data_IF_820841972406
#
_entry.id   IF_820841972406
#
_cell.length_a   1.000
_cell.length_b   1.000
_cell.length_c   1.000
_cell.angle_alpha   90.00
_cell.angle_beta   90.00
_cell.angle_gamma   90.00
#
_symmetry.space_group_name_H-M   'P 1'
#
loop_
_entity.id
_entity.type
_entity.pdbx_description
1 polymer ?
#
# COMPACT_ATOMS: atom_id res chain seq x y z
N UNK A 1 -4.32 12.35 -28.35
CA UNK A 1 -4.22 11.97 -27.20
C UNK A 1 -3.30 12.12 -26.38
N UNK A 2 -2.68 13.11 -25.48
CA UNK A 2 -1.88 13.05 -24.24
C UNK A 2 -2.12 12.16 -23.06
N UNK A 3 -1.43 10.95 -23.16
CA UNK A 3 -1.51 10.01 -21.77
C UNK A 3 -1.13 11.36 -20.79
N UNK A 4 -1.91 11.33 -19.94
CA UNK A 4 -1.37 12.66 -18.50
C UNK A 4 0.30 11.51 -17.94
N UNK A 5 0.83 11.97 -17.81
CA UNK A 5 1.98 11.71 -17.02
C UNK A 5 1.47 10.97 -15.67
N UNK A 6 0.62 10.12 -15.57
CA UNK A 6 0.33 9.65 -14.12
C UNK A 6 1.75 9.25 -13.46
N UNK A 7 1.96 9.50 -12.68
CA UNK A 7 3.04 9.24 -11.91
C UNK A 7 3.18 7.93 -11.48
N UNK A 8 3.10 6.72 -12.08
CA UNK A 8 2.43 5.21 -12.13
C UNK A 8 3.82 4.82 -11.28
N UNK A 9 4.93 5.05 -10.59
CA UNK A 9 5.59 5.12 -9.85
C UNK A 9 5.33 4.98 -8.37
N UNK A 10 4.03 6.29 -7.96
CA UNK A 10 3.67 6.31 -7.12
C UNK A 10 2.99 5.31 -6.32
N UNK A 11 3.36 4.51 -4.69
CA UNK A 11 2.69 3.56 -4.51
C UNK A 11 1.66 4.33 -3.95
N UNK A 12 0.17 3.62 -3.95
CA UNK A 12 -0.62 3.66 -3.72
C UNK A 12 -1.54 2.49 -2.76
N UNK A 13 -1.80 2.77 -1.72
CA UNK A 13 -2.46 2.10 -0.42
C UNK A 13 -3.65 1.94 -1.10
N UNK A 14 -3.78 0.50 -1.56
CA UNK A 14 -5.02 -0.69 -1.58
C UNK A 14 -6.33 -0.74 -0.45
N UNK A 15 -5.46 -0.45 0.82
CA UNK A 15 -6.73 -0.26 1.65
C UNK A 15 -7.73 1.06 1.74
N UNK A 16 -7.09 2.51 1.22
CA UNK A 16 -7.82 3.36 1.09
C UNK A 16 -7.34 4.14 -0.09
N UNK A 17 -6.84 3.49 -1.12
CA UNK A 17 -6.78 4.46 -2.79
C UNK A 17 -5.88 5.76 -1.95
N UNK A 18 -4.82 5.69 -1.17
CA UNK A 18 -4.10 7.10 -1.00
C UNK A 18 -2.72 6.76 -1.69
N UNK A 19 -2.35 8.05 -2.45
CA UNK A 19 -1.23 7.79 -3.21
C UNK A 19 0.19 8.54 -2.14
N UNK A 20 0.41 7.52 -1.95
CA UNK A 20 1.90 7.87 -1.21
C UNK A 20 3.37 8.11 -2.21
N UNK A 21 4.45 8.97 -1.61
CA UNK A 21 5.40 9.15 -2.70
C UNK A 21 6.63 7.99 -2.21
N UNK A 22 6.43 7.25 -1.47
CA UNK A 22 7.56 5.86 -1.72
C UNK A 22 7.03 4.76 -0.51
N UNK A 23 7.55 3.64 -1.12
CA UNK A 23 7.28 2.52 -0.60
C UNK A 23 7.11 2.70 0.91
N UNK A 24 8.77 3.37 1.56
CA UNK A 24 8.66 3.08 2.66
C UNK A 24 7.26 4.34 3.37
N UNK A 25 6.76 4.93 2.76
CA UNK A 25 5.77 5.93 2.77
C UNK A 25 4.40 5.33 2.82
N UNK A 26 4.38 4.14 2.19
CA UNK A 26 3.20 3.43 1.57
C UNK A 26 3.64 2.20 2.99
N UNK A 27 4.65 1.86 3.42
CA UNK A 27 4.88 0.64 4.95
C UNK A 27 4.50 1.42 6.10
N UNK A 28 5.15 2.70 6.32
CA UNK A 28 4.57 3.60 7.41
C UNK A 28 2.77 3.89 7.49
N UNK A 29 2.35 4.16 6.13
CA UNK A 29 1.26 4.02 6.52
C UNK A 29 0.28 3.28 6.35
N UNK A 30 0.40 2.02 6.11
CA UNK A 30 -0.09 0.83 6.32
C UNK A 30 -0.15 0.04 7.85
N UNK A 31 1.36 0.80 8.73
CA UNK A 31 1.39 0.38 9.83
C UNK A 31 0.89 1.51 11.17
N UNK A 32 0.67 2.69 10.24
CA UNK A 32 0.08 3.60 11.09
C UNK A 32 -1.73 3.68 11.42
N UNK A 33 -2.17 3.94 10.12
CA UNK A 33 -3.83 3.88 9.99
C UNK A 33 -4.07 2.28 9.43
N UNK A 34 -3.70 1.53 9.26
CA UNK A 34 -4.19 -0.15 8.07
C UNK A 34 -3.11 -0.65 9.35
N UNK A 35 -2.53 -0.68 10.88
CA UNK A 35 -2.01 -1.89 11.54
C UNK A 35 -2.62 -2.64 12.18
N UNK A 36 -4.24 -2.91 11.90
CA UNK A 36 -5.00 -4.33 12.59
C UNK A 36 -5.77 -4.61 10.81
N UNK A 37 -5.17 -4.17 9.77
CA UNK A 37 -5.15 -5.29 8.81
C UNK A 37 -3.80 -6.17 8.74
N UNK A 38 -2.97 -4.94 8.96
CA UNK A 38 -1.11 -5.87 9.11
C UNK A 38 -1.25 -6.91 10.10
N UNK A 39 -1.73 -6.59 11.44
CA UNK A 39 -1.79 -7.55 12.49
C UNK A 39 -2.61 -8.75 12.06
N UNK A 40 -3.89 -9.05 11.31
CA UNK A 40 -4.82 -10.15 10.75
C UNK A 40 -4.07 -10.62 9.74
N UNK A 41 -3.36 -10.33 8.77
CA UNK A 41 -2.40 -10.79 7.65
C UNK A 41 -1.30 -11.66 8.24
N UNK A 42 -0.38 -11.02 9.64
CA UNK A 42 0.65 -11.68 10.13
C UNK A 42 -0.17 -13.25 10.65
N UNK A 43 -1.09 -13.25 10.99
CA UNK A 43 -2.13 -14.80 11.74
C UNK A 43 -2.08 -15.23 10.59
N UNK A 44 -2.54 -15.14 9.29
CA UNK A 44 -2.27 -15.88 7.86
C UNK A 44 -1.54 -16.18 7.59
N UNK A 45 -0.24 -16.79 8.06
CA UNK A 45 0.82 -17.15 7.12
C UNK A 45 0.62 -18.59 6.42
N UNK A 46 -0.38 -18.34 5.62
CA UNK A 46 -0.59 -19.42 4.74
C UNK A 46 -0.61 -18.56 3.62
N UNK A 47 0.23 -17.95 2.98
CA UNK A 47 0.06 -17.48 1.20
C UNK A 47 0.37 -18.35 0.61
N UNK A 48 0.33 -19.17 -0.20
CA UNK A 48 0.39 -20.06 -0.79
C UNK A 48 1.48 -19.46 -2.54
N UNK A 49 2.85 -20.26 -2.51
CA UNK A 49 3.79 -19.53 -3.45
C UNK A 49 3.24 -19.49 -4.69
#
# INVERSE_FOLDING_TARGET
>A
MVLPLIDENKPKCYLCHELLENMEDLKNHLESKHKEFLDKYDKDDTLPT
#
